data_IF_524211466956
#
_entry.id   IF_524211466956
#
_cell.length_a   1.000
_cell.length_b   1.000
_cell.length_c   1.000
_cell.angle_alpha   90.00
_cell.angle_beta   90.00
_cell.angle_gamma   90.00
#
_symmetry.space_group_name_H-M   'P 1'
#
loop_
_entity.id
_entity.type
_entity.pdbx_description
1 polymer ?
#
# COMPACT_ATOMS: atom_id res chain seq x y z
N UNK A 1 -7.69 -1.46 -18.40
CA UNK A 1 -8.12 -0.05 -18.28
C UNK A 1 -8.79 -0.38 -16.90
N UNK A 2 -7.89 0.00 -16.01
CA UNK A 2 -7.76 0.76 -14.86
C UNK A 2 -9.58 1.39 -14.57
N UNK A 3 -10.24 0.92 -13.85
CA UNK A 3 -11.58 1.55 -13.74
C UNK A 3 -11.45 2.64 -12.84
N UNK A 4 -11.23 3.78 -12.75
CA UNK A 4 -10.62 4.94 -11.85
C UNK A 4 -12.04 5.69 -11.29
N UNK A 5 -12.49 5.33 -10.47
CA UNK A 5 -14.12 6.50 -10.70
C UNK A 5 -13.92 7.54 -9.08
N UNK A 6 -14.14 8.92 -9.61
CA UNK A 6 -14.06 10.08 -8.38
C UNK A 6 -15.11 10.28 -7.95
N UNK A 7 -14.96 9.57 -6.86
CA UNK A 7 -16.37 9.98 -5.70
C UNK A 7 -16.01 11.02 -4.79
N UNK A 8 -17.41 11.83 -4.64
CA UNK A 8 -17.16 13.20 -3.29
C UNK A 8 -17.48 12.12 -2.64
N UNK A 9 -17.17 12.14 -0.89
CA UNK A 9 -17.80 11.51 0.34
C UNK A 9 -18.26 12.80 0.94
N UNK A 10 -19.70 12.72 0.85
CA UNK A 10 -20.60 13.42 1.98
C UNK A 10 -21.16 12.60 2.72
N UNK A 11 -20.38 12.43 4.28
CA UNK A 11 -20.80 11.25 4.90
C UNK A 11 -21.60 12.02 6.49
N UNK A 12 -22.61 11.30 7.29
CA UNK A 12 -22.93 12.15 8.52
C UNK A 12 -21.76 11.62 9.71
N UNK A 13 -22.07 11.79 10.83
CA UNK A 13 -20.85 11.47 11.81
C UNK A 13 -20.98 9.78 12.20
N UNK A 14 -22.23 9.09 11.74
CA UNK A 14 -22.02 7.75 11.90
C UNK A 14 -21.61 6.75 10.47
N UNK A 15 -21.55 7.66 9.69
CA UNK A 15 -21.36 6.65 8.61
C UNK A 15 -19.50 6.34 8.13
N UNK A 16 -19.37 5.37 8.00
CA UNK A 16 -17.98 4.87 7.38
C UNK A 16 -17.66 4.64 5.84
N UNK A 17 -16.72 5.44 5.70
CA UNK A 17 -16.53 5.52 4.05
C UNK A 17 -16.53 4.40 3.25
N UNK A 18 -16.98 3.26 3.75
CA UNK A 18 -17.64 2.08 3.00
C UNK A 18 -18.81 2.19 2.86
N UNK A 19 -19.65 2.41 3.80
CA UNK A 19 -21.26 2.58 3.91
C UNK A 19 -21.32 3.44 2.76
N UNK A 20 -20.72 4.25 2.06
CA UNK A 20 -20.74 5.12 1.16
C UNK A 20 -20.54 4.93 -0.07
N UNK A 21 -19.17 4.17 -0.40
CA UNK A 21 -18.57 3.31 -1.45
C UNK A 21 -19.15 2.03 -1.72
N UNK A 22 -19.57 1.54 -0.50
CA UNK A 22 -20.20 -0.49 -0.94
C UNK A 22 -21.53 0.10 -2.21
N UNK A 23 -21.93 0.91 -2.18
CA UNK A 23 -23.28 0.57 -3.48
C UNK A 23 -22.82 1.09 -5.03
N UNK A 24 -21.79 1.83 -5.08
CA UNK A 24 -20.68 2.37 -6.41
C UNK A 24 -19.79 0.93 -6.44
N UNK A 25 -19.67 0.53 -5.70
CA UNK A 25 -18.52 -0.85 -5.38
C UNK A 25 -19.09 -2.16 -5.79
N UNK A 26 -20.42 -2.21 -6.12
CA UNK A 26 -21.72 -3.00 -6.33
C UNK A 26 -22.46 -2.78 -7.53
N UNK A 27 -22.04 -1.66 -8.03
CA UNK A 27 -23.42 -0.86 -9.16
C UNK A 27 -22.12 -1.50 -9.95
N UNK A 28 -20.89 -1.40 -9.48
CA UNK A 28 -18.96 -1.58 -10.94
C UNK A 28 -18.85 -3.39 -10.59
N UNK A 29 -19.53 -3.86 -9.77
CA UNK A 29 -18.77 -5.33 -9.60
C UNK A 29 -18.02 -5.63 -9.12
N UNK A 30 -16.85 -4.43 -8.75
CA UNK A 30 -15.47 -4.90 -8.49
C UNK A 30 -16.15 -5.98 -6.94
N UNK A 31 -15.00 -6.71 -7.67
CA UNK A 31 -14.38 -8.16 -6.45
C UNK A 31 -13.78 -7.11 -5.09
N UNK A 32 -12.84 -6.86 -5.12
CA UNK A 32 -11.73 -6.40 -4.39
C UNK A 32 -11.46 -4.50 -4.63
N UNK A 33 -12.89 -3.37 -4.39
CA UNK A 33 -11.90 -1.96 -4.34
C UNK A 33 -11.07 -1.72 -3.34
N UNK A 34 -10.12 -1.13 -3.97
CA UNK A 34 -9.03 -0.21 -3.38
C UNK A 34 -9.53 1.54 -3.62
N UNK A 35 -9.26 2.20 -2.29
CA UNK A 35 -9.81 3.59 -2.14
C UNK A 35 -8.40 4.36 -2.05
N UNK A 36 -8.44 5.22 -2.80
CA UNK A 36 -7.49 6.47 -2.59
C UNK A 36 -7.92 7.94 -3.01
N UNK A 37 -7.08 8.54 -1.88
CA UNK A 37 -7.48 10.34 -1.89
C UNK A 37 -7.17 10.71 -3.77
N UNK A 38 -7.90 11.17 -4.27
CA UNK A 38 -7.80 11.84 -6.05
C UNK A 38 -6.80 12.80 -5.68
N UNK A 39 -6.13 13.83 -4.56
CA UNK A 39 -5.13 14.66 -4.53
C UNK A 39 -3.78 13.91 -3.61
N UNK A 40 -4.11 13.20 -3.16
CA UNK A 40 -2.73 12.46 -2.70
C UNK A 40 -2.22 11.04 -3.31
N UNK A 41 -3.77 10.34 -3.50
CA UNK A 41 -3.12 8.96 -3.58
C UNK A 41 -3.30 8.17 -2.99
N UNK A 42 -3.17 9.15 -1.62
CA UNK A 42 -3.22 8.11 -0.33
C UNK A 42 -4.12 6.95 -0.44
N UNK A 43 -3.73 5.60 0.08
CA UNK A 43 -4.38 4.58 0.52
C UNK A 43 -5.47 4.92 1.90
N UNK A 44 -6.66 4.92 1.06
CA UNK A 44 -7.88 5.19 2.37
C UNK A 44 -8.27 4.26 3.00
N UNK A 45 -8.70 4.31 4.30
CA UNK A 45 -9.03 2.93 5.57
C UNK A 45 -10.66 3.26 5.35
N UNK A 46 -11.16 2.00 4.47
CA UNK A 46 -12.29 1.80 4.17
C UNK A 46 -13.26 1.74 5.41
N UNK A 47 -12.87 1.41 6.60
CA UNK A 47 -13.12 2.04 7.87
C UNK A 47 -13.33 2.99 8.75
N UNK A 48 -12.65 3.95 8.55
CA UNK A 48 -12.58 4.99 8.73
C UNK A 48 -13.89 5.90 9.00
N UNK A 49 -13.83 6.99 9.71
CA UNK A 49 -15.31 7.10 9.78
C UNK A 49 -15.64 8.42 8.81
N UNK A 50 -16.36 8.85 7.71
CA UNK A 50 -16.68 9.29 6.51
C UNK A 50 -16.37 10.99 6.98
N UNK A 51 -16.70 11.27 8.10
CA UNK A 51 -16.46 12.55 8.62
C UNK A 51 -14.91 13.33 7.84
N UNK A 52 -14.60 12.21 8.63
CA UNK A 52 -12.81 12.28 8.05
C UNK A 52 -12.45 13.37 6.54
N UNK A 53 -13.38 12.52 5.76
CA UNK A 53 -12.83 12.77 4.21
C UNK A 53 -14.17 13.69 3.75
N UNK A 54 -14.61 14.73 4.41
CA UNK A 54 -16.04 15.48 3.91
C UNK A 54 -15.67 16.12 3.12
N UNK A 55 -16.22 16.10 1.94
CA UNK A 55 -15.32 16.86 0.53
C UNK A 55 -14.61 16.92 -0.11
N UNK A 56 -14.25 15.43 0.17
CA UNK A 56 -12.18 14.98 -0.75
C UNK A 56 -13.10 14.14 -1.32
N UNK A 57 -12.17 14.66 -2.40
CA UNK A 57 -12.84 13.90 -3.57
C UNK A 57 -11.77 12.26 -3.63
N UNK A 58 -12.57 10.73 -3.86
CA UNK A 58 -11.56 9.66 -3.39
C UNK A 58 -11.62 9.25 -4.96
N UNK A 59 -10.72 8.28 -5.52
CA UNK A 59 -10.54 7.04 -6.39
C UNK A 59 -10.70 6.34 -5.82
N UNK A 60 -11.69 5.46 -6.56
CA UNK A 60 -12.03 3.83 -6.84
C UNK A 60 -11.10 3.23 -7.79
N UNK A 61 -10.54 2.38 -7.40
CA UNK A 61 -9.89 1.02 -8.02
C UNK A 61 -10.21 -0.01 -7.95
N UNK A 62 -10.45 -0.70 -8.93
CA UNK A 62 -10.18 -2.38 -8.78
C UNK A 62 -8.53 -2.55 -8.45
N UNK A 63 -8.78 -3.78 -7.35
CA UNK A 63 -7.82 -4.08 -6.64
C UNK A 63 -7.30 -5.29 -7.59
N UNK A 64 -7.93 -6.11 -8.55
CA UNK A 64 -7.33 -7.21 -9.03
C UNK A 64 -6.46 -6.41 -10.23
N UNK A 65 -5.82 -6.15 -10.70
CA UNK A 65 -5.34 -6.88 -12.03
C UNK A 65 -5.48 -7.76 -12.76
N UNK A 66 -5.53 -7.77 -14.26
CA UNK A 66 -6.19 -9.16 -14.52
C UNK A 66 -4.83 -9.81 -14.32
N UNK A 67 -5.19 -10.72 -13.50
CA UNK A 67 -4.14 -11.81 -13.73
C UNK A 67 -3.89 -12.40 -14.99
N UNK A 68 -2.66 -13.16 -15.00
CA UNK A 68 -2.31 -13.80 -16.30
C UNK A 68 -3.17 -15.23 -16.41
N UNK A 69 -3.85 -15.65 -17.84
CA UNK A 69 -4.53 -16.72 -17.77
C UNK A 69 -3.36 -18.30 -17.10
N UNK A 70 -2.31 -17.96 -17.25
CA UNK A 70 -1.40 -19.00 -16.30
C UNK A 70 -1.91 -19.03 -14.85
N UNK A 71 -1.98 -17.68 -14.43
CA UNK A 71 -2.37 -18.08 -12.75
C UNK A 71 -3.85 -18.79 -12.74
N UNK A 72 -4.59 -18.90 -13.46
CA UNK A 72 -5.96 -20.08 -13.68
C UNK A 72 -5.54 -21.12 -12.99
N UNK A 73 -4.84 -21.53 -14.06
CA UNK A 73 -3.81 -23.19 -13.61
C UNK A 73 -2.76 -23.06 -12.50
N UNK A 74 -1.84 -22.11 -12.42
CA UNK A 74 -0.94 -22.64 -11.32
C UNK A 74 -1.14 -21.62 -10.44
N UNK A 75 -1.99 -22.62 -9.08
CA UNK A 75 -1.71 -22.02 -7.89
C UNK A 75 -0.37 -21.29 -7.05
N UNK A 76 0.46 -21.53 -7.44
CA UNK A 76 1.77 -20.65 -6.95
C UNK A 76 2.13 -19.56 -7.58
N UNK A 77 1.99 -19.70 -9.12
CA UNK A 77 2.02 -17.91 -9.50
C UNK A 77 1.13 -17.78 -9.23
N UNK A 78 -0.26 -17.73 -9.12
CA UNK A 78 -1.23 -16.74 -8.49
C UNK A 78 -0.77 -15.81 -7.39
N UNK A 79 -0.25 -16.76 -6.45
CA UNK A 79 -0.11 -16.27 -4.88
C UNK A 79 1.17 -15.27 -5.01
N UNK A 80 2.08 -15.85 -5.88
CA UNK A 80 3.17 -14.69 -5.99
C UNK A 80 2.85 -13.33 -7.07
N UNK A 81 1.76 -13.36 -7.87
CA UNK A 81 1.41 -12.09 -8.41
C UNK A 81 0.28 -11.57 -7.39
N UNK A 82 -0.36 -12.16 -6.79
CA UNK A 82 -1.11 -11.46 -5.42
C UNK A 82 0.15 -10.57 -4.49
N UNK A 83 0.71 -11.81 -4.16
CA UNK A 83 1.96 -10.83 -3.17
C UNK A 83 2.88 -9.87 -4.09
N UNK A 84 3.32 -9.36 -5.17
CA UNK A 84 3.69 -8.53 -6.30
C UNK A 84 3.04 -7.47 -6.20
N UNK A 85 1.55 -8.02 -6.25
CA UNK A 85 0.45 -6.41 -6.29
C UNK A 85 0.51 -6.06 -4.91
N UNK A 86 0.76 -6.87 -3.97
CA UNK A 86 0.23 -6.30 -2.40
C UNK A 86 1.72 -5.51 -1.84
N UNK A 87 2.79 -5.74 -2.27
CA UNK A 87 3.93 -5.30 -2.38
C UNK A 87 4.22 -3.59 -3.13
N UNK A 88 3.65 -4.43 -4.27
CA UNK A 88 3.08 -2.58 -4.96
C UNK A 88 2.70 -1.62 -4.14
N UNK A 89 1.28 -2.18 -3.91
CA UNK A 89 0.36 -1.23 -2.63
C UNK A 89 0.98 -0.82 -1.67
N UNK A 90 1.75 -1.57 -0.97
CA UNK A 90 2.88 -1.21 0.12
C UNK A 90 3.81 -0.40 -0.16
N UNK A 91 4.59 -0.29 -1.47
CA UNK A 91 5.46 0.53 -1.79
C UNK A 91 4.99 2.05 -2.21
N UNK A 92 4.04 2.02 -2.45
CA UNK A 92 2.72 3.33 -2.67
C UNK A 92 2.77 4.18 -1.41
N UNK A 93 1.75 2.97 -0.43
CA UNK A 93 1.64 3.81 0.76
C UNK A 93 2.94 4.22 1.76
N UNK A 94 4.15 3.42 1.10
CA UNK A 94 5.14 4.14 1.77
C UNK A 94 5.45 5.78 1.35
N UNK A 95 5.68 5.56 -0.23
CA UNK A 95 5.63 6.64 -0.60
C UNK A 95 5.04 8.00 -0.41
N UNK A 96 3.74 7.65 -0.07
CA UNK A 96 2.43 8.70 -0.05
C UNK A 96 2.99 8.73 1.66
N UNK A 97 3.45 8.20 2.35
CA UNK A 97 3.74 8.58 4.22
C UNK A 97 4.79 9.21 3.71
N UNK A 98 5.96 9.27 2.90
CA UNK A 98 6.93 10.09 2.77
C UNK A 98 7.21 11.57 2.12
N UNK A 99 5.76 11.72 1.19
CA UNK A 99 5.04 12.70 0.30
C UNK A 99 4.55 13.86 0.58
N UNK A 100 3.40 13.01 1.49
CA UNK A 100 2.71 14.02 2.78
C UNK A 100 2.70 14.20 4.42
N UNK A 101 3.58 13.08 4.81
CA UNK A 101 4.33 13.94 6.14
C UNK A 101 5.85 13.85 6.04
N UNK A 102 6.63 13.54 5.44
CA UNK A 102 7.91 13.46 5.69
C UNK A 102 8.38 15.06 4.76
N UNK A 103 7.92 15.28 3.68
CA UNK A 103 8.80 16.57 3.27
C UNK A 103 7.74 17.35 3.84
N UNK A 104 6.46 17.09 4.13
CA UNK A 104 5.86 18.75 4.52
C UNK A 104 6.58 19.22 6.15
N UNK A 105 6.26 18.27 6.53
CA UNK A 105 7.38 18.18 8.22
C UNK A 105 8.87 18.71 8.51
N UNK A 106 9.77 18.14 7.36
CA UNK A 106 10.86 18.76 6.68
C UNK A 106 11.16 19.90 6.21
N UNK A 107 9.85 20.30 6.05
CA UNK A 107 10.29 21.94 5.49
C UNK A 107 9.47 23.04 6.43
N UNK A 108 8.41 22.52 7.45
CA UNK A 108 7.95 23.37 8.38
C UNK A 108 8.59 23.30 9.81
N UNK A 109 10.13 22.99 9.62
CA UNK A 109 10.96 23.18 10.59
C UNK A 109 10.47 22.73 12.03
N UNK A 110 9.66 22.05 11.95
CA UNK A 110 8.10 22.26 13.46
C UNK A 110 8.79 21.00 14.45
N UNK A 111 10.48 20.59 14.27
CA UNK A 111 10.29 19.05 14.77
C UNK A 111 11.71 19.24 14.93
N UNK A 112 12.31 18.90 16.34
CA UNK A 112 13.19 17.95 16.72
C UNK A 112 14.23 17.46 15.80
N UNK A 113 15.36 17.59 15.40
CA UNK A 113 16.11 16.47 14.27
C UNK A 113 15.91 15.10 14.71
N UNK A 114 15.99 14.98 16.25
CA UNK A 114 15.82 13.71 16.53
C UNK A 114 14.61 13.14 16.68
N UNK A 115 13.48 13.20 16.85
CA UNK A 115 12.30 13.09 16.48
C UNK A 115 11.88 13.13 15.40
N UNK A 116 12.62 13.73 14.33
CA UNK A 116 12.41 13.47 12.83
C UNK A 116 12.81 12.45 12.44
N UNK A 117 14.14 12.21 12.66
CA UNK A 117 14.87 11.25 12.51
C UNK A 117 13.82 9.77 12.90
N UNK A 118 13.80 9.53 14.01
CA UNK A 118 12.98 8.85 14.64
C UNK A 118 11.15 7.93 14.16
N UNK A 119 11.01 9.32 13.76
CA UNK A 119 10.03 9.04 13.08
C UNK A 119 10.05 8.87 11.16
N UNK A 120 11.06 8.97 10.72
CA UNK A 120 11.18 9.29 9.25
C UNK A 120 12.99 8.59 8.66
N UNK A 121 13.61 7.76 9.24
CA UNK A 121 14.83 7.33 8.78
C UNK A 121 14.46 6.53 8.79
N UNK A 122 13.30 5.26 8.88
CA UNK A 122 13.10 3.67 8.54
C UNK A 122 12.56 3.87 7.07
N UNK A 123 11.86 5.38 6.56
CA UNK A 123 10.95 4.90 5.06
C UNK A 123 11.69 4.55 4.03
N UNK A 124 12.93 5.18 3.91
CA UNK A 124 13.88 5.36 3.14
C UNK A 124 14.33 4.10 2.66
N UNK A 125 14.83 3.53 3.84
CA UNK A 125 15.31 1.81 3.73
C UNK A 125 14.50 1.04 3.31
N UNK A 126 13.05 1.41 4.15
CA UNK A 126 11.99 0.02 3.51
C UNK A 126 11.35 0.36 2.40
N UNK A 127 11.64 1.30 1.79
CA UNK A 127 10.91 1.43 0.88
C UNK A 127 11.59 1.17 -0.75
N UNK A 128 13.33 1.32 -0.45
CA UNK A 128 14.48 1.43 -0.89
C UNK A 128 14.22 -0.74 -0.92
N UNK A 129 14.15 -0.91 0.01
CA UNK A 129 13.72 -2.92 0.52
C UNK A 129 13.10 -3.01 -0.39
N UNK A 130 11.57 -2.72 -0.23
CA UNK A 130 10.23 -2.94 -1.13
C UNK A 130 10.76 -2.64 -2.70
N UNK A 131 10.87 -1.97 -3.06
CA UNK A 131 11.27 -1.68 -4.99
C UNK A 131 12.53 -2.59 -5.14
N UNK A 132 13.60 -3.62 -4.51
CA UNK A 132 14.53 -4.60 -4.63
C UNK A 132 13.07 -5.93 -4.50
N UNK A 133 12.52 -5.63 -3.79
CA UNK A 133 11.57 -6.88 -3.96
C UNK A 133 11.16 -6.84 -5.22
N UNK A 134 9.83 -5.75 -5.37
CA UNK A 134 9.00 -5.54 -6.58
C UNK A 134 9.97 -6.29 -7.69
N UNK A 135 11.07 -5.64 -8.18
CA UNK A 135 11.94 -5.77 -9.24
C UNK A 135 12.50 -7.40 -9.11
N UNK A 136 12.54 -7.99 -8.17
CA UNK A 136 13.06 -9.36 -7.98
C UNK A 136 11.89 -10.52 -8.56
N UNK A 137 10.64 -9.86 -7.32
CA UNK A 137 8.96 -10.86 -7.82
C UNK A 137 8.28 -10.38 -9.57
N UNK A 138 8.71 -9.51 -9.86
CA UNK A 138 8.51 -9.07 -11.02
C UNK A 138 9.76 -9.99 -12.57
N UNK A 139 10.76 -10.34 -11.44
CA UNK A 139 11.56 -10.92 -12.55
C UNK A 139 11.06 -12.25 -12.70
N UNK A 140 10.83 -12.79 -11.33
CA UNK A 140 10.76 -14.11 -10.79
C UNK A 140 8.95 -14.69 -12.00
N UNK A 141 7.74 -13.40 -11.61
CA UNK A 141 7.01 -13.93 -12.76
C UNK A 141 7.12 -13.83 -14.28
N UNK A 142 7.84 -13.09 -14.30
CA UNK A 142 8.31 -12.72 -16.25
C UNK A 142 9.13 -14.41 -16.75
N UNK A 143 9.66 -14.65 -15.93
CA UNK A 143 10.75 -15.92 -16.06
C UNK A 143 10.00 -17.37 -14.82
N UNK A 144 8.76 -17.53 -14.81
CA UNK A 144 7.90 -18.19 -14.01
C UNK A 144 8.17 -19.58 -15.13
N UNK A 145 8.56 -20.99 -13.90
CA UNK A 145 8.51 -21.78 -14.43
C UNK A 145 8.15 -22.45 -12.56
N UNK A 146 7.28 -22.95 -12.64
CA UNK A 146 5.87 -23.59 -11.81
C UNK A 146 7.02 -24.53 -11.15
N UNK A 147 8.18 -25.54 -11.42
CA UNK A 147 8.60 -26.30 -10.42
C UNK A 147 10.09 -25.58 -9.94
N UNK A 148 10.71 -25.03 -11.18
CA UNK A 148 11.76 -24.39 -10.77
C UNK A 148 12.06 -23.18 -10.12
N UNK A 149 10.94 -22.39 -9.97
CA UNK A 149 11.48 -20.55 -9.66
C UNK A 149 11.69 -20.83 -7.72
N UNK A 150 12.59 -20.28 -7.56
CA UNK A 150 12.62 -20.31 -6.35
C UNK A 150 12.35 -19.02 -5.87
N UNK A 151 10.93 -18.48 -5.36
CA UNK A 151 10.84 -17.29 -4.45
C UNK A 151 11.35 -17.04 -3.02
N UNK A 152 12.10 -17.89 -2.72
CA UNK A 152 12.24 -17.94 -1.14
C UNK A 152 14.01 -16.96 -1.72
N UNK A 153 14.08 -16.97 -2.26
CA UNK A 153 15.87 -16.05 -2.06
C UNK A 153 15.63 -14.70 -2.47
N UNK A 154 14.26 -14.44 -2.86
CA UNK A 154 13.87 -12.74 -3.11
C UNK A 154 13.96 -12.17 -1.58
N UNK A 155 13.77 -12.78 -0.43
CA UNK A 155 13.52 -12.91 0.87
C UNK A 155 15.00 -13.00 1.65
N UNK A 156 15.68 -11.70 1.68
CA UNK A 156 16.79 -12.10 2.30
C UNK A 156 17.30 -12.01 3.62
N UNK A 157 18.31 -12.68 4.73
CA UNK A 157 18.55 -11.98 5.93
C UNK A 157 18.22 -10.40 6.35
N UNK A 158 18.91 -9.71 5.03
CA UNK A 158 18.99 -8.50 5.29
C UNK A 158 17.55 -7.60 5.27
N UNK A 159 17.06 -8.10 4.14
CA UNK A 159 15.67 -7.83 4.66
C UNK A 159 14.70 -7.49 5.75
N UNK A 160 14.53 -9.10 6.25
CA UNK A 160 14.46 -9.45 7.89
C UNK A 160 14.45 -8.20 8.81
N UNK A 161 16.21 -8.26 8.75
CA UNK A 161 16.97 -7.51 10.19
C UNK A 161 16.37 -6.04 9.91
N UNK A 162 15.81 -5.31 8.52
CA UNK A 162 15.83 -4.27 8.52
C UNK A 162 14.17 -3.50 8.76
N UNK A 163 13.21 -4.79 8.61
CA UNK A 163 12.21 -5.02 9.27
C UNK A 163 11.97 -5.31 11.24
N UNK A 164 13.20 -5.81 11.30
CA UNK A 164 13.24 -6.23 12.88
C UNK A 164 13.46 -4.69 13.46
N UNK A 165 14.74 -4.05 12.96
CA UNK A 165 14.94 -2.64 13.63
C UNK A 165 13.82 -1.70 13.22
N UNK A 166 12.84 -1.84 11.98
CA UNK A 166 11.69 -0.87 12.07
C UNK A 166 10.82 -1.37 13.25
N UNK A 167 10.32 -2.79 13.64
CA UNK A 167 9.23 -3.02 14.47
C UNK A 167 9.80 -2.62 16.18
N UNK A 168 10.90 -3.14 15.95
CA UNK A 168 11.66 -2.58 17.42
C UNK A 168 12.04 -1.51 17.74
N UNK A 169 11.78 -0.11 16.87
CA UNK A 169 12.08 1.24 17.16
C UNK A 169 10.54 1.50 17.62
N UNK A 170 9.33 1.23 16.81
CA UNK A 170 7.96 1.55 16.67
C UNK A 170 7.80 0.77 18.36
N UNK A 171 8.52 -0.23 19.08
CA UNK A 171 7.98 -0.49 19.99
C UNK A 171 8.55 0.38 21.25
N UNK A 172 10.13 0.54 21.12
CA UNK A 172 10.29 1.86 21.56
C UNK A 172 9.47 3.16 21.88
N UNK A 173 8.99 3.15 20.81
CA UNK A 173 8.13 4.96 20.56
C UNK A 173 6.65 4.67 21.17
N UNK A 174 6.29 3.36 21.48
CA UNK A 174 5.23 2.37 21.53
C UNK A 174 4.38 2.26 23.06
N UNK A 175 5.46 1.98 23.47
CA UNK A 175 5.43 1.59 24.86
C UNK A 175 6.48 2.54 25.69
N UNK A 176 6.23 3.58 25.75
CA UNK A 176 6.69 4.62 27.43
C UNK A 176 6.89 4.15 28.21
#
# INVERSE_FOLDING_TARGET
MDLVIVAEVFGDERMQVWDLVAPLAAELRLQEPRLYMAESGAPVDCSAPATLLDGEPLLLQEGQLPWDTRSATDVRLRIVEELLSSEKDYCHTLKTVADLYEKPLRKLLSMEKEDYKSLFDWVEPICSLSKMVIIKLTVAVDEWETYETKVATIFSKLLWNKYEEYQNLYLDIALP
#
